data_IF_458672973100
#
_entry.id   IF_458672973100
#
_cell.length_a   1.000
_cell.length_b   1.000
_cell.length_c   1.000
_cell.angle_alpha   90.00
_cell.angle_beta   90.00
_cell.angle_gamma   90.00
#
_symmetry.space_group_name_H-M   'P 1'
#
loop_
_entity.id
_entity.type
_entity.pdbx_description
1 polymer ?
#
# COMPACT_ATOMS: atom_id res chain seq x y z
N UNK A 1 -24.42 -17.72 7.88
CA UNK A 1 -23.52 -18.90 7.42
C UNK A 1 -22.24 -17.86 7.88
N UNK A 2 -20.91 -18.30 7.71
CA UNK A 2 -19.70 -17.80 7.54
C UNK A 2 -19.71 -16.51 7.04
N UNK A 3 -18.63 -15.46 7.08
CA UNK A 3 -18.38 -14.58 6.53
C UNK A 3 -17.07 -13.62 6.86
N UNK A 4 -16.19 -13.08 6.01
CA UNK A 4 -15.60 -12.41 6.39
C UNK A 4 -14.91 -11.28 5.66
N UNK A 5 -14.22 -10.35 5.38
CA UNK A 5 -14.20 -9.07 4.33
C UNK A 5 -12.80 -8.95 4.05
N UNK A 6 -12.22 -8.77 2.97
CA UNK A 6 -11.05 -8.35 2.66
C UNK A 6 -10.89 -6.98 2.06
N UNK A 7 -9.87 -6.44 3.03
CA UNK A 7 -9.89 -5.17 3.21
C UNK A 7 -8.06 -4.65 2.57
N UNK A 8 -7.81 -3.51 1.83
CA UNK A 8 -6.45 -2.84 1.89
C UNK A 8 -6.86 -2.05 2.51
N UNK A 9 -6.03 -1.64 3.59
CA UNK A 9 -6.06 -0.34 4.74
C UNK A 9 -4.87 -0.19 4.84
N UNK A 10 -3.85 1.09 5.03
CA UNK A 10 -2.78 1.58 5.75
C UNK A 10 -3.48 2.39 7.54
N UNK A 11 -2.99 1.77 8.24
CA UNK A 11 -2.90 2.68 9.38
C UNK A 11 -2.08 3.91 9.53
N UNK A 12 -3.08 5.20 9.14
CA UNK A 12 -2.72 6.29 8.86
C UNK A 12 -1.62 6.71 10.16
N UNK A 13 -1.62 6.58 11.19
CA UNK A 13 -1.13 6.76 12.44
C UNK A 13 0.40 6.23 12.29
N UNK A 14 0.80 5.33 11.64
CA UNK A 14 2.13 4.03 11.59
C UNK A 14 2.30 4.62 10.54
N UNK A 15 1.77 4.72 9.47
CA UNK A 15 1.71 5.50 8.00
C UNK A 15 2.66 6.96 8.24
N UNK A 16 2.43 7.56 9.43
CA UNK A 16 2.89 8.77 9.66
C UNK A 16 4.07 8.51 10.48
N UNK A 17 4.01 7.78 11.29
CA UNK A 17 5.41 7.15 12.34
C UNK A 17 6.58 7.22 10.87
N UNK A 18 6.12 6.12 10.23
CA UNK A 18 7.43 6.00 9.84
C UNK A 18 7.67 7.29 8.33
N UNK A 19 7.16 8.29 7.95
CA UNK A 19 7.21 8.86 7.20
C UNK A 19 7.94 10.30 7.63
N UNK A 20 7.99 10.32 9.32
CA UNK A 20 8.42 11.31 10.15
C UNK A 20 9.81 10.75 10.62
N UNK A 21 9.89 9.28 10.70
CA UNK A 21 10.91 8.43 10.59
C UNK A 21 12.26 8.57 9.30
N UNK A 22 11.40 8.67 8.26
CA UNK A 22 12.33 8.50 7.12
C UNK A 22 12.49 10.08 6.77
N UNK A 23 12.09 10.49 7.01
CA UNK A 23 12.74 12.28 7.56
C UNK A 23 13.76 12.59 8.01
N UNK A 24 13.69 12.20 9.24
CA UNK A 24 14.68 12.60 9.59
C UNK A 24 15.86 11.86 9.35
N UNK A 25 16.20 10.81 9.16
CA UNK A 25 16.87 9.88 8.60
C UNK A 25 17.69 10.72 7.27
N UNK A 26 17.08 11.02 6.32
CA UNK A 26 17.31 12.07 5.71
C UNK A 26 18.38 13.03 5.57
N UNK A 27 17.55 14.14 6.44
CA UNK A 27 18.41 15.26 7.78
C UNK A 27 19.59 14.61 7.80
N UNK A 28 19.86 13.20 8.44
CA UNK A 28 20.45 13.02 9.73
C UNK A 28 21.77 12.58 8.44
N UNK A 29 21.14 12.41 7.52
CA UNK A 29 22.81 11.44 6.65
C UNK A 29 23.53 12.56 5.86
N UNK A 30 24.74 12.31 5.65
CA UNK A 30 25.81 13.07 5.20
C UNK A 30 26.15 13.17 3.80
N UNK A 31 25.21 12.47 2.97
CA UNK A 31 24.79 12.86 1.70
C UNK A 31 24.14 14.24 1.33
N UNK A 32 23.25 14.21 2.24
CA UNK A 32 22.15 15.09 2.26
C UNK A 32 22.68 16.55 2.86
N UNK A 33 23.94 16.79 3.41
CA UNK A 33 24.06 17.80 3.89
C UNK A 33 24.45 18.76 2.66
N UNK A 34 23.71 20.01 2.89
CA UNK A 34 23.10 21.08 2.56
C UNK A 34 21.89 20.68 1.28
N UNK A 35 21.83 19.88 0.94
CA UNK A 35 20.27 19.05 0.11
C UNK A 35 19.29 20.08 0.46
N UNK A 36 18.24 20.49 -0.99
CA UNK A 36 17.14 21.21 -1.00
C UNK A 36 16.15 20.25 -0.67
N UNK A 37 16.53 19.27 -0.64
CA UNK A 37 15.40 17.96 -0.27
C UNK A 37 14.18 18.06 0.13
N UNK A 38 12.95 18.05 -0.25
CA UNK A 38 12.17 18.00 0.46
C UNK A 38 10.90 16.48 0.26
N UNK A 39 10.37 16.00 1.19
CA UNK A 39 9.04 14.90 1.31
C UNK A 39 7.99 15.35 2.63
N UNK A 40 7.15 15.82 1.17
CA UNK A 40 5.78 15.98 2.02
C UNK A 40 4.91 15.29 1.80
N UNK A 41 4.47 14.52 2.61
CA UNK A 41 2.63 13.63 2.61
C UNK A 41 1.70 14.66 2.82
N UNK A 42 0.81 14.24 1.70
CA UNK A 42 -0.58 15.07 1.71
C UNK A 42 -1.40 13.91 2.65
N UNK A 43 -2.13 14.20 3.82
CA UNK A 43 -2.97 13.05 4.28
C UNK A 43 -4.14 13.20 3.62
N UNK A 44 -4.96 14.19 2.95
CA UNK A 44 -6.49 14.44 2.58
C UNK A 44 -6.06 13.63 0.90
N UNK A 45 -5.20 13.87 -0.24
CA UNK A 45 -5.14 13.04 -1.39
C UNK A 45 -4.27 11.47 -0.93
N UNK A 46 -3.29 11.36 -0.15
CA UNK A 46 -2.62 10.39 0.32
C UNK A 46 -1.23 10.31 -0.58
N UNK A 47 -0.91 11.77 -1.21
CA UNK A 47 0.28 11.62 -1.91
C UNK A 47 1.54 11.86 -1.47
N UNK A 48 2.61 10.91 -1.20
CA UNK A 48 3.85 12.15 -1.19
C UNK A 48 4.56 12.32 -2.38
N UNK A 49 4.91 13.11 -2.21
CA UNK A 49 5.44 14.19 -2.81
C UNK A 49 6.87 14.36 -2.27
N UNK A 50 7.99 14.16 -3.34
CA UNK A 50 9.36 13.95 -3.29
C UNK A 50 9.99 14.87 -4.08
N UNK A 51 10.74 16.22 -3.15
CA UNK A 51 11.86 17.24 -4.53
C UNK A 51 13.12 17.22 -4.14
N UNK A 52 14.06 16.93 -4.68
CA UNK A 52 15.14 16.56 -4.72
C UNK A 52 16.22 16.53 -5.70
N UNK A 53 17.89 16.78 -5.68
CA UNK A 53 18.89 17.49 -6.49
C UNK A 53 19.07 16.30 -8.09
N UNK A 54 18.87 15.67 -7.53
CA UNK A 54 19.62 14.23 -8.25
C UNK A 54 18.84 12.81 -8.31
N UNK A 55 19.06 11.86 -9.19
CA UNK A 55 18.30 10.41 -9.26
C UNK A 55 18.69 9.61 -8.08
N UNK A 56 20.32 9.93 -7.65
CA UNK A 56 20.80 9.06 -6.42
C UNK A 56 19.72 9.41 -4.99
N UNK A 57 19.91 10.58 -5.15
CA UNK A 57 18.95 11.26 -3.39
C UNK A 57 18.32 10.82 -4.07
N UNK A 58 16.94 11.03 -5.47
CA UNK A 58 15.48 10.27 -5.28
C UNK A 58 15.40 8.96 -4.79
N UNK A 59 16.53 8.05 -5.41
CA UNK A 59 16.25 6.54 -4.83
C UNK A 59 16.68 6.52 -3.29
N UNK A 60 17.28 7.21 -2.63
CA UNK A 60 18.21 7.00 -1.09
C UNK A 60 17.06 7.38 -0.39
N UNK A 61 16.06 8.26 -0.86
CA UNK A 61 14.95 9.07 -0.29
C UNK A 61 13.79 7.85 -0.42
N UNK A 62 13.47 7.32 -1.63
CA UNK A 62 12.65 6.49 -1.69
C UNK A 62 12.78 5.18 -0.93
N UNK A 63 13.98 4.39 -1.05
CA UNK A 63 14.55 3.40 -0.01
C UNK A 63 14.29 3.65 1.70
N UNK A 64 14.61 4.87 1.68
CA UNK A 64 14.20 5.04 3.26
C UNK A 64 12.86 4.97 3.83
N UNK A 65 11.97 5.60 2.95
CA UNK A 65 10.87 5.29 3.06
C UNK A 65 9.97 4.02 3.26
N UNK A 66 10.55 3.18 2.28
CA UNK A 66 10.42 1.41 2.03
C UNK A 66 10.82 1.16 3.75
N UNK A 67 12.02 1.37 3.83
CA UNK A 67 12.96 1.01 5.32
C UNK A 67 12.11 0.83 6.39
N UNK A 68 11.89 1.89 6.49
CA UNK A 68 10.63 3.31 7.65
C UNK A 68 9.82 2.03 7.65
N UNK A 69 8.38 2.12 6.41
CA UNK A 69 7.53 1.34 6.42
C UNK A 69 7.97 0.13 6.79
N UNK A 70 8.52 -0.74 6.18
CA UNK A 70 8.75 -2.17 6.68
C UNK A 70 8.85 -2.41 8.39
N UNK A 71 9.55 -1.51 8.71
CA UNK A 71 10.44 -1.47 10.42
C UNK A 71 8.81 -1.00 11.44
N UNK A 72 8.00 -0.49 10.58
CA UNK A 72 6.48 -0.19 10.91
C UNK A 72 5.61 -1.48 10.89
N UNK A 73 5.87 -2.20 10.08
CA UNK A 73 4.96 -3.65 9.51
C UNK A 73 4.15 -3.40 8.30
N UNK A 74 4.27 -2.06 7.89
CA UNK A 74 3.62 -1.62 7.07
C UNK A 74 4.11 -2.37 5.50
N UNK A 75 3.43 -2.86 4.40
CA UNK A 75 4.05 -3.49 3.43
C UNK A 75 4.28 -2.65 2.01
N UNK A 76 5.53 -2.27 1.56
CA UNK A 76 5.44 -1.21 0.83
C UNK A 76 5.01 -1.17 -0.64
N UNK A 77 4.40 -2.82 -0.56
CA UNK A 77 3.03 -2.79 -1.98
C UNK A 77 2.02 -1.63 -2.27
N UNK A 78 1.75 -0.93 -0.76
CA UNK A 78 0.86 -0.22 -1.38
C UNK A 78 0.98 1.10 -1.67
N UNK A 79 2.59 0.98 -1.90
CA UNK A 79 2.98 2.78 -2.80
C UNK A 79 3.17 1.91 -4.24
N UNK A 80 2.26 3.17 -4.57
CA UNK A 80 2.62 3.31 -6.45
C UNK A 80 3.14 4.75 -6.93
N UNK A 81 4.36 4.27 -7.65
CA UNK A 81 5.09 5.33 -7.95
C UNK A 81 4.78 5.75 -9.19
N UNK A 82 5.03 7.35 -8.95
CA UNK A 82 5.04 7.98 -10.37
C UNK A 82 5.95 8.16 -10.97
N UNK A 83 5.84 8.81 -11.92
CA UNK A 83 7.18 9.39 -13.17
C UNK A 83 7.69 10.31 -12.43
N UNK A 84 9.06 10.29 -13.03
CA UNK A 84 9.88 11.66 -12.42
C UNK A 84 9.06 12.73 -13.22
N UNK A 85 9.12 13.87 -12.58
CA UNK A 85 9.39 15.03 -13.10
C UNK A 85 10.31 16.14 -13.08
N UNK A 86 10.28 17.42 -14.18
CA UNK A 86 11.16 18.55 -13.73
C UNK A 86 10.81 19.03 -12.65
N UNK A 87 11.59 19.72 -11.72
CA UNK A 87 10.86 21.00 -11.19
C UNK A 87 11.90 22.17 -11.15
N UNK A 88 11.49 23.13 -10.42
CA UNK A 88 12.29 24.32 -10.49
C UNK A 88 13.87 24.19 -10.10
N UNK A 89 14.61 24.70 -10.41
CA UNK A 89 15.84 24.81 -9.62
C UNK A 89 17.12 23.89 -10.26
N UNK A 90 16.50 22.99 -11.20
CA UNK A 90 16.81 21.50 -11.61
C UNK A 90 16.60 20.98 -10.68
N UNK A 91 15.90 20.35 -9.73
CA UNK A 91 15.31 19.81 -9.32
C UNK A 91 14.48 18.48 -10.12
N UNK A 92 14.00 17.12 -9.35
CA UNK A 92 13.39 16.78 -9.74
C UNK A 92 12.75 16.46 -8.66
N UNK A 93 11.28 16.22 -9.43
CA UNK A 93 9.60 15.58 -8.32
C UNK A 93 9.52 14.35 -8.63
N UNK A 94 8.93 13.63 -8.15
CA UNK A 94 7.70 12.77 -8.13
C UNK A 94 6.89 12.46 -7.32
N UNK A 95 6.23 12.40 -7.47
CA UNK A 95 4.82 11.87 -6.25
C UNK A 95 4.65 10.28 -6.15
N UNK A 96 3.85 10.04 -5.14
CA UNK A 96 3.69 8.47 -4.75
C UNK A 96 2.70 8.24 -3.93
N UNK A 97 1.79 7.64 -4.81
CA UNK A 97 0.39 7.67 -4.29
C UNK A 97 0.39 6.49 -3.24
N UNK A 98 -0.45 6.61 -2.08
CA UNK A 98 -0.82 5.43 -1.26
C UNK A 98 -1.60 4.48 -1.57
N UNK A 99 -1.93 3.84 -1.79
CA UNK A 99 -2.80 3.02 -2.45
C UNK A 99 -3.57 2.11 -0.42
N UNK A 100 -4.98 2.69 -1.00
CA UNK A 100 -5.98 2.05 0.14
C UNK A 100 -7.20 2.00 -0.19
N UNK A 101 -7.94 0.92 0.19
CA UNK A 101 -9.05 0.38 -0.26
C UNK A 101 -8.88 -0.53 -1.17
N UNK A 102 -9.92 -1.26 -1.92
CA UNK A 102 -10.17 -2.34 -2.64
C UNK A 102 -10.97 -1.74 -4.48
N UNK A 103 -9.89 -0.53 -4.78
CA UNK A 103 -11.06 0.17 -5.97
C UNK A 103 -11.86 -1.73 -7.17
N UNK A 104 -12.41 -1.21 -8.03
CA UNK A 104 -13.68 -2.25 -8.66
C UNK A 104 -12.50 -2.84 -9.78
N UNK A 105 -11.73 -2.18 -9.95
CA UNK A 105 -11.06 -3.97 -10.95
C UNK A 105 -10.13 -4.61 -10.21
N UNK A 106 -9.62 -3.78 -8.97
CA UNK A 106 -8.95 -5.10 -8.27
C UNK A 106 -10.06 -5.83 -7.80
N UNK A 107 -11.35 -5.53 -7.24
CA UNK A 107 -12.02 -6.12 -6.34
C UNK A 107 -12.47 -7.30 -7.57
N UNK A 108 -12.63 -6.87 -8.74
CA UNK A 108 -12.98 -7.96 -10.04
C UNK A 108 -12.26 -9.00 -10.15
N UNK A 109 -10.58 -8.95 -10.18
CA UNK A 109 -9.64 -9.69 -10.28
C UNK A 109 -9.84 -10.61 -8.98
N UNK A 110 -9.76 -10.36 -7.51
CA UNK A 110 -9.93 -10.82 -6.64
C UNK A 110 -11.21 -11.99 -6.36
N UNK A 111 -12.25 -11.20 -6.72
CA UNK A 111 -13.94 -12.06 -6.71
C UNK A 111 -13.20 -13.26 -8.16
N UNK A 112 -12.61 -13.28 -9.15
CA UNK A 112 -12.28 -13.82 -10.41
C UNK A 112 -11.39 -15.29 -10.09
N UNK A 113 -10.74 -14.71 -9.07
CA UNK A 113 -9.82 -15.36 -8.83
C UNK A 113 -10.35 -16.58 -7.37
N UNK A 114 -11.06 -15.87 -6.88
CA UNK A 114 -12.08 -17.14 -5.97
C UNK A 114 -12.88 -17.74 -7.08
N UNK A 115 -13.46 -17.68 -8.06
CA UNK A 115 -14.06 -17.88 -8.81
C UNK A 115 -13.64 -19.36 -9.57
N UNK A 116 -12.46 -19.03 -10.02
CA UNK A 116 -11.47 -20.11 -11.18
C UNK A 116 -10.64 -21.02 -9.70
N UNK A 117 -11.00 -20.71 -8.55
CA UNK A 117 -10.59 -22.02 -7.52
C UNK A 117 -11.33 -23.19 -7.37
N UNK A 118 -12.76 -22.67 -7.51
CA UNK A 118 -13.86 -24.14 -7.34
C UNK A 118 -14.05 -24.21 -6.09
N UNK A 119 -14.05 -23.16 -5.18
CA UNK A 119 -14.44 -22.78 -3.74
C UNK A 119 -15.73 -22.46 -3.42
N UNK A 120 -16.43 -23.66 -3.13
CA UNK A 120 -17.53 -23.00 -2.39
C UNK A 120 -18.50 -21.83 -1.88
N UNK A 121 -17.87 -20.81 -2.10
CA UNK A 121 -17.80 -19.36 -1.49
C UNK A 121 -18.65 -18.43 -2.49
N UNK A 122 -19.41 -17.25 -1.92
CA UNK A 122 -19.92 -16.25 -2.79
C UNK A 122 -18.64 -15.04 -2.32
N UNK A 123 -18.37 -13.98 -3.21
CA UNK A 123 -17.66 -13.02 -3.06
C UNK A 123 -18.39 -12.19 -3.11
N UNK A 124 -18.35 -10.76 -3.60
CA UNK A 124 -19.08 -9.64 -3.73
C UNK A 124 -18.33 -8.30 -3.06
N UNK A 125 -18.59 -7.12 -3.67
CA UNK A 125 -18.01 -6.18 -3.77
C UNK A 125 -19.10 -5.22 -2.64
N UNK A 126 -18.39 -4.22 -2.33
CA UNK A 126 -19.10 -3.71 -1.07
C UNK A 126 -18.02 -2.56 -0.53
N UNK A 127 -18.45 -1.45 -1.01
CA UNK A 127 -17.79 -0.26 -1.32
C UNK A 127 -16.18 -0.83 -1.70
N UNK A 128 -15.42 -0.22 -0.93
CA UNK A 128 -13.79 -0.50 -0.71
C UNK A 128 -13.25 -2.03 -0.59
N UNK A 129 -14.29 -2.86 -0.16
CA UNK A 129 -13.69 -3.91 0.57
C UNK A 129 -14.45 -4.91 -0.58
N UNK A 130 -14.05 -6.52 -0.29
CA UNK A 130 -15.02 -7.57 -0.48
C UNK A 130 -15.44 -8.69 0.24
N UNK A 131 -16.34 -8.86 0.47
CA UNK A 131 -16.92 -9.85 1.59
C UNK A 131 -17.30 -11.20 1.06
N UNK A 132 -16.77 -11.91 1.57
CA UNK A 132 -16.81 -13.39 1.35
C UNK A 132 -18.01 -14.15 2.20
N UNK A 133 -18.84 -15.22 1.84
CA UNK A 133 -19.72 -16.00 2.60
C UNK A 133 -19.03 -17.44 2.08
N UNK A 134 -19.76 -18.48 2.92
CA UNK A 134 -19.36 -19.76 2.46
C UNK A 134 -20.30 -20.23 3.90
N UNK A 135 -21.29 -21.58 3.30
CA UNK A 135 -21.53 -22.67 4.87
C UNK A 135 -20.28 -23.33 5.38
N UNK A 136 -19.43 -23.57 4.62
CA UNK A 136 -17.80 -23.90 5.64
C UNK A 136 -16.81 -23.10 5.53
N UNK A 137 -16.49 -22.91 6.65
CA UNK A 137 -15.13 -22.53 7.28
C UNK A 137 -13.96 -22.64 7.10
N UNK A 138 -13.71 -24.12 6.50
CA UNK A 138 -12.77 -24.76 5.11
C UNK A 138 -12.48 -23.99 4.21
N UNK A 139 -13.60 -24.00 3.79
CA UNK A 139 -13.64 -23.03 2.19
C UNK A 139 -13.21 -21.31 2.38
N UNK A 140 -13.78 -21.22 3.76
CA UNK A 140 -12.85 -19.56 4.17
C UNK A 140 -11.63 -19.52 4.00
N UNK A 141 -10.92 -20.34 4.73
CA UNK A 141 -9.70 -20.25 4.76
C UNK A 141 -9.25 -20.99 3.40
N UNK A 142 -9.40 -21.52 2.51
CA UNK A 142 -9.02 -21.71 1.59
C UNK A 142 -8.84 -20.55 0.86
N UNK A 143 -9.84 -19.23 0.50
CA UNK A 143 -10.18 -17.95 -0.15
C UNK A 143 -8.56 -17.25 0.51
N UNK A 144 -8.71 -17.46 1.71
CA UNK A 144 -7.29 -16.31 2.53
C UNK A 144 -6.25 -17.12 2.09
N UNK A 145 -6.11 -18.08 1.84
CA UNK A 145 -4.47 -18.88 1.38
C UNK A 145 -4.65 -18.91 0.40
N UNK A 146 -5.76 -18.28 -0.80
CA UNK A 146 -5.41 -18.53 -2.30
C UNK A 146 -4.75 -16.94 -2.55
N UNK A 147 -5.42 -15.68 -1.36
CA UNK A 147 -5.40 -14.60 -1.87
C UNK A 147 -4.53 -14.21 -1.36
N UNK A 148 -3.32 -14.65 -0.19
CA UNK A 148 -1.98 -14.51 0.26
C UNK A 148 -1.32 -14.93 -0.93
N UNK A 149 -1.15 -16.24 -1.91
CA UNK A 149 -0.45 -16.84 -2.81
C UNK A 149 -0.25 -15.66 -4.16
N UNK A 150 -1.49 -14.83 -4.14
CA UNK A 150 -1.79 -14.00 -4.89
C UNK A 150 -1.19 -12.90 -5.16
N UNK A 151 -0.61 -12.15 -6.08
CA UNK A 151 -0.31 -10.64 -6.09
C UNK A 151 -1.63 -9.77 -7.05
N UNK A 152 -2.32 -9.28 -5.85
CA UNK A 152 -2.87 -8.12 -6.54
C UNK A 152 -2.64 -6.39 -7.01
N UNK A 153 -0.94 -6.45 -6.52
CA UNK A 153 -0.56 -5.02 -6.84
C UNK A 153 -0.68 -4.21 -5.32
N UNK A 154 -1.63 -4.64 -4.12
CA UNK A 154 -1.95 -3.91 -3.00
C UNK A 154 -2.17 -5.00 -2.02
N UNK A 155 -1.63 -4.86 -0.68
CA UNK A 155 -1.14 -5.66 0.63
C UNK A 155 -3.35 -5.92 0.51
N UNK A 156 -3.46 -7.17 1.23
CA UNK A 156 -4.41 -7.62 2.07
C UNK A 156 -4.65 -7.87 3.07
N UNK A 157 -5.81 -7.58 3.44
CA UNK A 157 -6.02 -8.31 5.39
C UNK A 157 -7.32 -8.73 5.18
N UNK A 158 -7.33 -9.23 6.61
CA UNK A 158 -9.18 -10.57 6.33
C UNK A 158 -9.43 -10.58 7.99
N UNK A 159 -10.38 -9.34 7.66
CA UNK A 159 -10.96 -8.77 8.91
C UNK A 159 -12.69 -9.49 8.99
N UNK A 160 -13.41 -9.12 10.01
CA UNK A 160 -14.35 -9.37 10.29
C UNK A 160 -15.31 -10.76 10.07
N UNK A 161 -14.15 -11.51 10.43
CA UNK A 161 -14.78 -13.59 10.75
C UNK A 161 -15.52 -13.56 11.45
N UNK A 162 -16.83 -13.42 10.74
CA UNK A 162 -18.32 -13.85 12.01
C UNK A 162 -18.56 -15.67 11.39
N UNK A 163 -19.23 -16.41 12.37
CA UNK A 163 -19.56 -17.57 12.09
C UNK A 163 -21.35 -17.59 11.44
#
# INVERSE_FOLDING_TARGET
MPTFDIVSKVDAQTFDNAMNNAKKEILNRYDFNGSKSTIDHDKKTNVITIVTEDDMRLKAIQDAIISRMTKQGLDSTSLDFGKEQYASGNMIRKEISVKEGIDKEAAKKIVAKIKASGLKVQASMMDDQVRVQSKSIDDLQGVISLCKKEDFGQPLQFINMRN
#
